data_IF_246047199052
#
_entry.id   IF_246047199052
#
_cell.length_a   1.000
_cell.length_b   1.000
_cell.length_c   1.000
_cell.angle_alpha   90.00
_cell.angle_beta   90.00
_cell.angle_gamma   90.00
#
_symmetry.space_group_name_H-M   'P 1'
#
loop_
_entity.id
_entity.type
_entity.pdbx_description
1 polymer ?
#
# COMPACT_ATOMS: atom_id res chain seq x y z
N UNK A 1 -38.14 -4.84 -31.08
CA UNK A 1 -38.43 -6.75 -30.43
C UNK A 1 -37.57 -7.52 -31.19
N UNK A 2 -36.21 -7.38 -30.99
CA UNK A 2 -34.74 -8.43 -31.33
C UNK A 2 -35.76 -9.79 -31.99
N UNK A 3 -35.23 -9.73 -33.08
CA UNK A 3 -36.07 -11.30 -33.84
C UNK A 3 -34.33 -12.01 -34.46
N UNK A 4 -34.18 -12.92 -33.33
CA UNK A 4 -33.43 -13.89 -33.55
C UNK A 4 -33.19 -15.35 -34.96
N UNK A 5 -33.18 -15.12 -35.44
CA UNK A 5 -33.39 -16.08 -36.45
C UNK A 5 -33.12 -17.36 -36.10
N UNK A 6 -33.79 -18.20 -36.98
CA UNK A 6 -34.24 -19.60 -35.67
C UNK A 6 -33.19 -20.46 -35.19
N UNK A 7 -32.15 -20.62 -36.23
CA UNK A 7 -30.95 -20.94 -36.23
C UNK A 7 -29.72 -20.65 -35.19
N UNK A 8 -30.13 -19.37 -34.69
CA UNK A 8 -29.16 -18.97 -33.69
C UNK A 8 -29.47 -19.16 -32.44
N UNK A 9 -31.02 -19.32 -32.30
CA UNK A 9 -31.67 -19.44 -30.83
C UNK A 9 -30.50 -20.82 -30.24
N UNK A 10 -30.63 -22.21 -30.90
CA UNK A 10 -29.77 -23.18 -29.88
C UNK A 10 -28.44 -22.63 -30.00
N UNK A 11 -28.04 -22.30 -30.81
CA UNK A 11 -26.37 -21.52 -30.73
C UNK A 11 -26.48 -20.57 -28.97
N UNK A 12 -26.98 -19.93 -29.06
CA UNK A 12 -27.62 -19.03 -28.00
C UNK A 12 -27.68 -20.11 -26.46
N UNK A 13 -28.93 -20.48 -26.59
CA UNK A 13 -28.92 -21.44 -25.45
C UNK A 13 -28.05 -22.40 -25.24
N UNK A 14 -26.94 -22.89 -25.96
CA UNK A 14 -25.46 -23.70 -25.89
C UNK A 14 -24.53 -22.96 -24.77
N UNK A 15 -24.22 -21.56 -25.66
CA UNK A 15 -23.52 -20.83 -25.07
C UNK A 15 -24.30 -20.58 -23.64
N UNK A 16 -25.65 -20.30 -22.88
CA UNK A 16 -25.40 -19.90 -21.74
C UNK A 16 -25.43 -21.06 -21.02
N UNK A 17 -25.98 -22.12 -21.62
CA UNK A 17 -25.70 -22.95 -20.59
C UNK A 17 -24.36 -24.01 -20.23
N UNK A 18 -23.42 -23.71 -21.06
CA UNK A 18 -22.41 -23.44 -20.92
C UNK A 18 -21.07 -22.50 -20.02
N UNK A 19 -21.91 -21.24 -20.29
CA UNK A 19 -21.64 -20.05 -18.96
C UNK A 19 -22.27 -20.43 -17.66
N UNK A 20 -23.43 -21.42 -17.67
CA UNK A 20 -24.16 -21.39 -16.30
C UNK A 20 -23.65 -22.57 -15.85
N UNK A 21 -23.12 -23.81 -16.91
CA UNK A 21 -22.83 -25.29 -16.06
C UNK A 21 -21.30 -24.67 -15.30
N UNK A 22 -20.49 -23.73 -16.17
CA UNK A 22 -18.85 -23.52 -16.15
C UNK A 22 -18.71 -22.17 -14.72
N UNK A 23 -20.31 -21.52 -14.21
CA UNK A 23 -20.15 -20.46 -13.47
C UNK A 23 -20.25 -21.54 -12.13
N UNK A 24 -21.46 -22.10 -12.20
CA UNK A 24 -22.14 -22.89 -11.32
C UNK A 24 -21.10 -23.63 -10.74
N UNK A 25 -20.42 -24.53 -11.79
CA UNK A 25 -19.49 -25.62 -11.27
C UNK A 25 -17.92 -25.19 -10.82
N UNK A 26 -17.48 -24.17 -11.21
CA UNK A 26 -16.79 -23.40 -10.56
C UNK A 26 -16.62 -22.85 -8.88
N UNK A 27 -18.36 -22.56 -8.59
CA UNK A 27 -18.90 -22.08 -7.62
C UNK A 27 -18.71 -23.30 -6.73
N UNK A 28 -19.22 -24.34 -6.90
CA UNK A 28 -19.37 -25.83 -6.08
C UNK A 28 -18.26 -26.38 -6.60
N UNK A 29 -17.10 -26.33 -7.23
CA UNK A 29 -15.61 -26.65 -6.97
C UNK A 29 -14.84 -26.04 -5.69
N UNK A 30 -15.46 -24.35 -5.85
CA UNK A 30 -15.00 -23.59 -4.75
C UNK A 30 -14.74 -24.01 -3.65
N UNK A 31 -16.93 -24.26 -3.55
CA UNK A 31 -17.27 -24.50 -2.35
C UNK A 31 -16.76 -26.23 -1.56
N UNK A 32 -16.40 -26.69 -2.51
CA UNK A 32 -16.43 -28.33 -2.02
C UNK A 32 -14.80 -28.70 -1.69
N UNK A 33 -13.82 -27.68 -2.40
CA UNK A 33 -12.61 -27.82 -2.02
C UNK A 33 -12.23 -26.85 -1.13
N UNK A 34 -13.01 -26.31 -0.29
CA UNK A 34 -13.06 -25.27 0.94
C UNK A 34 -11.49 -24.05 0.06
N UNK A 35 -11.66 -24.31 -1.23
CA UNK A 35 -10.45 -23.13 -1.52
C UNK A 35 -10.75 -21.80 -1.85
N UNK A 36 -10.37 -21.20 -0.26
CA UNK A 36 -10.39 -19.25 -0.02
C UNK A 36 -9.38 -18.75 0.29
N UNK A 37 -8.92 -18.12 -0.48
CA UNK A 37 -8.17 -16.85 -0.22
C UNK A 37 -8.26 -16.42 1.41
N UNK A 38 -8.19 -16.81 2.49
CA UNK A 38 -8.21 -15.82 3.69
C UNK A 38 -7.60 -15.29 3.85
N UNK A 39 -7.25 -14.12 4.05
CA UNK A 39 -5.89 -13.06 4.52
C UNK A 39 -6.12 -13.04 5.96
N UNK A 40 -6.26 -13.61 6.46
CA UNK A 40 -6.60 -13.19 8.39
C UNK A 40 -5.82 -11.83 8.74
N UNK A 41 -6.94 -11.03 9.28
CA UNK A 41 -6.56 -9.39 9.60
C UNK A 41 -5.02 -9.27 10.78
N UNK A 42 -3.81 -8.74 10.62
CA UNK A 42 -3.23 -8.54 11.61
C UNK A 42 -3.74 -6.88 12.21
N UNK A 43 -3.74 -7.19 13.73
CA UNK A 43 -3.81 -5.65 14.27
C UNK A 43 -2.94 -4.84 13.97
N UNK A 44 -2.66 -3.63 14.28
CA UNK A 44 -1.86 -2.25 14.06
C UNK A 44 -1.41 -2.53 15.77
N UNK A 45 -0.24 -2.70 15.48
CA UNK A 45 0.63 -2.56 17.51
C UNK A 45 0.39 -1.21 17.99
N UNK A 46 0.10 -0.12 17.38
CA UNK A 46 -0.30 0.93 17.88
C UNK A 46 -1.14 1.47 16.53
N UNK A 47 -1.92 2.68 17.35
CA UNK A 47 -2.18 3.73 16.14
C UNK A 47 -1.36 4.91 15.62
N UNK A 48 -1.84 4.65 14.10
CA UNK A 48 -1.18 5.91 13.23
C UNK A 48 -0.92 6.79 13.77
N UNK A 49 -1.90 6.97 14.41
CA UNK A 49 -1.80 8.82 15.20
C UNK A 49 -0.04 8.77 15.78
N UNK A 50 0.49 7.19 16.24
CA UNK A 50 1.66 7.88 17.28
C UNK A 50 2.92 8.34 16.54
N UNK A 51 2.82 8.21 14.83
CA UNK A 51 4.10 8.86 14.35
C UNK A 51 4.09 10.45 15.13
N UNK A 52 5.13 10.61 15.27
CA UNK A 52 5.89 11.45 16.11
C UNK A 52 4.94 13.08 15.00
N UNK A 53 5.07 13.84 15.84
CA UNK A 53 4.96 14.91 15.16
C UNK A 53 5.89 15.96 14.64
N UNK A 54 7.07 15.81 15.20
CA UNK A 54 8.24 16.41 15.05
C UNK A 54 9.14 15.39 13.88
N UNK A 55 10.11 15.37 13.47
CA UNK A 55 11.03 15.08 12.56
C UNK A 55 12.17 15.39 12.37
N UNK A 56 12.95 15.90 13.34
CA UNK A 56 14.16 16.43 12.97
C UNK A 56 13.64 17.95 12.55
N UNK A 57 13.81 18.51 11.70
CA UNK A 57 13.54 19.87 11.35
C UNK A 57 11.89 20.10 11.24
N UNK A 58 11.57 18.89 10.32
CA UNK A 58 9.85 18.62 10.06
C UNK A 58 8.98 18.73 11.49
N UNK A 59 7.97 19.47 11.34
CA UNK A 59 7.29 19.69 12.15
C UNK A 59 5.56 19.41 11.67
N UNK A 60 4.88 19.08 11.67
CA UNK A 60 3.57 18.65 11.54
C UNK A 60 3.13 20.50 11.68
N UNK A 61 2.01 20.45 10.40
CA UNK A 61 1.20 21.74 10.20
C UNK A 61 0.05 21.27 10.04
N UNK A 62 -1.08 22.01 10.65
CA UNK A 62 -2.25 21.88 10.89
C UNK A 62 -2.71 20.62 11.68
N UNK A 63 -4.12 19.97 11.16
CA UNK A 63 -4.84 18.78 11.61
C UNK A 63 -4.47 17.46 10.75
N UNK A 64 -4.62 16.35 11.27
CA UNK A 64 -4.18 15.02 10.14
C UNK A 64 -5.74 15.44 9.65
N UNK A 65 -5.51 15.28 7.76
CA UNK A 65 -6.81 15.28 6.62
C UNK A 65 -7.31 14.11 7.28
N UNK A 66 -8.37 14.13 7.44
CA UNK A 66 -9.92 13.08 7.45
C UNK A 66 -10.40 13.53 5.81
N UNK A 67 -10.33 11.83 5.16
CA UNK A 67 -10.92 11.63 4.30
C UNK A 67 -12.51 11.62 4.41
N UNK A 68 -13.10 12.18 3.54
CA UNK A 68 -14.79 11.70 3.36
C UNK A 68 -15.49 10.23 3.65
N UNK A 69 -16.10 9.49 3.17
CA UNK A 69 -16.56 7.93 3.14
C UNK A 69 -16.31 7.29 1.76
N UNK A 70 -16.80 8.65 1.11
CA UNK A 70 -16.44 7.76 -0.72
C UNK A 70 -14.59 7.28 -0.71
N UNK A 71 -14.22 8.31 -0.39
CA UNK A 71 -12.75 8.27 -0.73
C UNK A 71 -11.94 7.40 0.24
N UNK A 72 -12.83 7.14 1.87
CA UNK A 72 -12.07 6.13 2.64
C UNK A 72 -12.72 4.52 1.72
N UNK A 73 -13.94 4.22 1.13
CA UNK A 73 -13.95 3.51 0.26
C UNK A 73 -13.04 3.04 -0.75
N UNK A 74 -12.80 4.40 -1.29
CA UNK A 74 -12.05 3.94 -2.65
C UNK A 74 -10.32 3.64 -2.16
N UNK A 75 -10.36 3.84 -1.22
CA UNK A 75 -9.08 3.65 -0.41
C UNK A 75 -8.80 2.10 0.18
N UNK A 76 -10.26 1.98 0.46
CA UNK A 76 -10.20 0.63 0.95
C UNK A 76 -9.80 -0.30 2.25
N UNK A 77 -9.29 1.21 3.12
CA UNK A 77 -9.06 0.92 4.93
C UNK A 77 -9.55 2.45 5.44
N UNK A 78 -10.18 1.99 6.57
CA UNK A 78 -10.01 3.11 7.49
C UNK A 78 -8.82 3.32 8.14
N UNK A 79 -8.04 2.76 8.16
CA UNK A 79 -6.70 2.84 9.17
C UNK A 79 -5.81 3.20 7.70
N UNK A 80 -5.87 4.64 7.70
CA UNK A 80 -4.72 5.78 7.31
C UNK A 80 -4.65 6.47 8.38
N UNK A 81 -3.18 7.43 7.61
CA UNK A 81 -2.81 8.58 8.07
C UNK A 81 -2.46 9.44 6.87
N UNK A 82 -2.70 10.75 6.63
CA UNK A 82 -2.59 12.48 6.04
C UNK A 82 -1.81 13.05 6.72
N UNK A 83 -0.73 13.34 6.87
CA UNK A 83 -0.28 14.45 7.62
C UNK A 83 1.15 15.39 6.81
N UNK A 84 0.82 16.69 6.69
CA UNK A 84 1.50 17.22 6.51
C UNK A 84 2.47 17.97 7.73
N UNK A 85 3.97 17.97 7.13
CA UNK A 85 5.14 18.86 7.70
C UNK A 85 5.71 19.44 6.95
N UNK A 86 5.79 20.82 7.62
CA UNK A 86 6.75 21.64 7.31
C UNK A 86 7.85 22.18 7.86
N UNK A 87 9.39 22.63 7.20
CA UNK A 87 10.51 22.81 7.56
C UNK A 87 10.03 23.96 8.89
N UNK A 88 10.85 23.69 10.02
CA UNK A 88 10.63 24.31 11.13
C UNK A 88 9.46 25.11 11.06
N UNK A 89 8.00 24.13 10.83
CA UNK A 89 6.96 24.93 11.50
C UNK A 89 6.11 26.01 10.21
N UNK A 90 7.24 26.43 9.10
CA UNK A 90 6.74 27.26 7.99
C UNK A 90 6.93 26.68 6.71
N UNK A 91 5.59 26.41 6.06
CA UNK A 91 5.44 26.11 4.83
C UNK A 91 5.99 26.78 3.76
N UNK A 92 6.43 28.18 3.99
CA UNK A 92 7.09 28.79 2.78
C UNK A 92 8.73 28.13 2.48
N UNK A 93 9.33 27.53 3.59
CA UNK A 93 10.13 26.49 3.63
C UNK A 93 10.39 25.39 2.98
N UNK A 94 9.09 24.83 2.42
CA UNK A 94 9.10 23.19 2.26
C UNK A 94 8.01 22.49 2.87
N UNK A 95 7.29 21.84 1.95
CA UNK A 95 6.17 21.06 2.25
C UNK A 95 5.98 19.41 2.62
N UNK A 96 6.22 18.75 3.21
CA UNK A 96 5.83 17.42 2.61
C UNK A 96 4.63 16.54 3.34
N UNK A 97 4.24 15.88 2.21
CA UNK A 97 2.89 15.26 2.72
C UNK A 97 3.22 13.49 2.99
N UNK A 98 2.88 13.38 3.99
CA UNK A 98 3.14 11.87 4.42
C UNK A 98 1.85 11.34 4.24
N UNK A 99 1.69 9.92 3.69
CA UNK A 99 0.62 9.53 3.74
C UNK A 99 0.54 7.81 3.82
N UNK A 100 -0.01 7.29 4.95
CA UNK A 100 -0.06 5.98 5.07
C UNK A 100 -1.07 5.25 4.95
N UNK A 101 -1.58 4.03 4.44
CA UNK A 101 -2.50 3.55 4.21
C UNK A 101 -2.24 1.74 5.16
N UNK A 102 -2.89 1.39 5.68
CA UNK A 102 -2.61 0.17 6.44
C UNK A 102 -3.89 -1.33 5.87
N UNK A 103 -3.15 -1.81 4.97
CA UNK A 103 -4.24 -2.77 4.67
C UNK A 103 -4.15 -4.26 5.34
N UNK A 104 -5.52 -4.48 6.10
CA UNK A 104 -5.65 -5.90 6.62
C UNK A 104 -6.64 -6.55 6.09
N UNK A 105 -7.38 -7.76 6.49
CA UNK A 105 -8.37 -8.82 6.37
C UNK A 105 -8.92 -8.67 5.31
N UNK A 106 -8.43 -7.78 3.77
CA UNK A 106 -8.94 -8.00 2.56
C UNK A 106 -7.50 -8.71 1.31
N UNK A 107 -8.18 -9.39 0.22
CA UNK A 107 -8.04 -10.26 -0.25
C UNK A 107 -7.38 -9.49 -2.19
N UNK A 108 -7.79 -8.38 -1.98
CA UNK A 108 -7.59 -7.53 -3.45
C UNK A 108 -7.51 -5.93 -2.56
N UNK A 109 -6.12 -5.24 -2.54
CA UNK A 109 -6.34 -3.74 -2.48
C UNK A 109 -5.93 -3.40 -3.40
N UNK A 110 -5.98 -2.58 -4.51
CA UNK A 110 -5.05 -2.25 -5.54
C UNK A 110 -4.54 -0.99 -4.69
N UNK A 111 -2.58 -1.15 -4.73
CA UNK A 111 -1.97 0.05 -4.10
C UNK A 111 -2.18 1.20 -4.97
N UNK A 112 -2.52 2.52 -3.93
CA UNK A 112 -2.87 3.68 -4.31
C UNK A 112 -1.15 3.97 -5.16
N UNK A 113 -1.03 4.99 -5.72
CA UNK A 113 0.88 5.56 -6.31
C UNK A 113 0.52 7.08 -6.73
N UNK A 114 1.20 7.70 -6.89
CA UNK A 114 1.14 8.84 -7.47
C UNK A 114 1.06 8.63 -9.07
N UNK A 115 1.59 7.66 -9.47
CA UNK A 115 1.53 8.07 -10.94
C UNK A 115 0.20 7.66 -11.45
N UNK A 116 -0.13 6.61 -10.61
CA UNK A 116 -2.21 6.52 -11.01
C UNK A 116 -2.98 7.69 -9.90
N UNK A 117 -2.92 8.10 -8.69
CA UNK A 117 -3.71 8.80 -8.30
C UNK A 117 -3.69 10.10 -8.71
N UNK A 118 -2.26 10.99 -8.63
CA UNK A 118 -2.04 12.62 -9.06
C UNK A 118 -2.06 12.52 -10.85
N UNK A 119 -1.67 11.53 -11.71
CA UNK A 119 -2.16 11.42 -12.86
C UNK A 119 -4.09 11.48 -13.00
N UNK A 120 -4.82 10.94 -12.50
CA UNK A 120 -6.00 11.00 -12.73
C UNK A 120 -6.35 12.19 -12.14
N UNK A 121 -5.67 13.20 -11.07
CA UNK A 121 -6.03 14.54 -11.02
C UNK A 121 -5.71 15.35 -11.50
N UNK A 122 -4.95 15.37 -12.99
CA UNK A 122 -4.58 16.06 -13.65
C UNK A 122 -3.43 16.39 -13.85
N UNK A 123 -2.10 16.21 -12.79
CA UNK A 123 -0.97 15.81 -12.83
C UNK A 123 -0.01 14.90 -14.25
N UNK A 124 0.90 15.75 -14.73
CA UNK A 124 1.34 15.01 -16.09
C UNK A 124 2.95 14.73 -15.48
N UNK A 125 3.12 13.37 -15.21
CA UNK A 125 4.35 12.65 -14.79
C UNK A 125 5.53 13.36 -15.63
N UNK A 126 6.85 14.12 -15.44
CA UNK A 126 7.81 14.13 -16.18
C UNK A 126 9.05 13.49 -15.75
N UNK A 127 9.26 12.75 -16.78
CA UNK A 127 10.56 11.50 -16.43
C UNK A 127 9.82 9.81 -16.41
N UNK A 128 11.33 9.16 -16.35
CA UNK A 128 10.65 7.99 -15.94
C UNK A 128 10.98 8.29 -14.33
N UNK A 129 9.83 7.30 -13.37
CA UNK A 129 10.27 6.90 -11.95
C UNK A 129 11.84 6.19 -11.98
N UNK A 130 12.16 6.90 -10.95
CA UNK A 130 13.61 6.21 -10.53
C UNK A 130 13.67 5.51 -8.73
N UNK A 131 14.02 4.68 -8.76
CA UNK A 131 14.66 4.05 -7.25
C UNK A 131 15.48 5.35 -6.05
N UNK A 132 14.98 5.24 -5.26
CA UNK A 132 15.70 6.03 -4.52
C UNK A 132 15.94 4.88 -3.34
N UNK A 133 17.33 5.57 -3.04
CA UNK A 133 17.22 4.60 -0.97
C UNK A 133 17.72 5.26 -0.56
N UNK A 134 16.79 5.66 0.73
CA UNK A 134 17.38 6.31 1.32
C UNK A 134 18.17 6.25 2.26
N UNK A 135 19.27 6.72 3.25
CA UNK A 135 20.40 7.08 3.69
C UNK A 135 19.91 6.78 5.66
N UNK A 136 19.94 5.22 5.52
CA UNK A 136 20.14 4.41 6.91
C UNK A 136 21.22 4.62 7.44
N UNK A 137 21.58 4.76 8.68
CA UNK A 137 22.20 4.19 9.70
C UNK A 137 22.02 2.94 10.11
N UNK A 138 22.30 1.93 9.45
CA UNK A 138 22.03 0.46 10.29
C UNK A 138 22.86 0.08 11.60
N UNK A 139 23.76 0.83 11.77
CA UNK A 139 24.65 0.93 13.46
C UNK A 139 24.00 0.56 14.43
N UNK A 140 22.30 1.32 14.65
CA UNK A 140 21.26 1.19 15.15
C UNK A 140 20.36 -0.34 15.28
N UNK A 141 21.37 -0.88 14.15
CA UNK A 141 20.33 -2.33 13.85
C UNK A 141 20.82 -3.53 14.35
N UNK A 142 19.92 -4.44 15.66
CA UNK A 142 20.39 -5.79 15.69
C UNK A 142 20.17 -6.35 14.07
N UNK A 143 21.12 -6.85 13.87
CA UNK A 143 21.19 -8.00 12.52
C UNK A 143 20.99 -9.29 12.71
N UNK A 144 21.43 -9.73 14.27
CA UNK A 144 21.67 -11.17 14.41
C UNK A 144 20.44 -11.83 15.56
N UNK A 145 19.91 -11.14 15.99
CA UNK A 145 19.09 -11.72 17.30
C UNK A 145 17.64 -11.38 16.60
N UNK A 146 16.80 -11.02 15.75
CA UNK A 146 15.59 -11.08 15.61
C UNK A 146 15.34 -11.98 15.15
N UNK A 147 13.70 -12.59 15.03
CA UNK A 147 13.18 -13.89 14.89
C UNK A 147 13.41 -14.22 13.01
N UNK A 148 13.27 -15.23 12.42
CA UNK A 148 13.19 -15.64 11.35
C UNK A 148 12.08 -15.65 10.15
N UNK A 149 11.77 -15.15 9.39
CA UNK A 149 10.64 -15.07 8.62
C UNK A 149 10.27 -16.52 8.14
N UNK A 150 9.12 -17.19 8.38
CA UNK A 150 8.90 -18.66 7.88
C UNK A 150 9.01 -18.43 6.52
N UNK A 151 8.73 -17.98 5.66
CA UNK A 151 8.23 -17.73 4.35
C UNK A 151 10.02 -18.29 3.56
N UNK A 152 10.85 -17.01 4.11
CA UNK A 152 12.23 -16.77 3.27
C UNK A 152 13.60 -17.83 4.02
N UNK A 153 13.00 -17.84 5.53
CA UNK A 153 14.57 -18.26 6.40
C UNK A 153 15.12 -17.16 6.84
N UNK A 154 14.86 -15.87 6.37
CA UNK A 154 16.08 -14.78 6.88
C UNK A 154 15.34 -14.22 7.72
N UNK A 155 16.25 -13.54 8.59
CA UNK A 155 16.10 -12.85 10.12
C UNK A 155 15.70 -11.39 10.10
N UNK A 156 14.93 -10.87 10.28
CA UNK A 156 14.59 -9.53 10.66
C UNK A 156 15.45 -8.94 11.48
N UNK A 157 16.11 -7.83 11.34
CA UNK A 157 16.86 -6.85 11.89
C UNK A 157 16.11 -6.29 13.15
N UNK A 158 16.47 -5.79 14.08
CA UNK A 158 15.78 -5.37 15.06
C UNK A 158 15.98 -4.01 15.65
N UNK A 159 15.19 -3.58 15.65
CA UNK A 159 15.90 -1.86 16.37
C UNK A 159 15.11 -1.80 17.72
N UNK A 160 15.57 -0.99 18.68
CA UNK A 160 14.57 -0.50 19.73
C UNK A 160 14.68 1.16 19.47
N UNK A 161 13.19 1.13 19.90
CA UNK A 161 12.74 2.53 19.58
C UNK A 161 11.93 3.18 20.83
N UNK A 162 11.82 4.28 21.46
CA UNK A 162 10.83 4.69 22.49
C UNK A 162 9.80 4.91 21.98
N UNK A 163 8.70 4.08 22.74
CA UNK A 163 7.31 4.68 21.95
C UNK A 163 6.83 5.94 22.91
N UNK A 164 6.06 6.27 22.07
CA UNK A 164 5.73 7.84 21.98
C UNK A 164 5.03 8.26 23.14
N UNK A 165 3.78 7.17 23.61
CA UNK A 165 2.60 6.98 24.54
C UNK A 165 3.18 6.51 25.97
N UNK A 166 3.84 5.15 26.01
CA UNK A 166 4.30 4.57 27.43
C UNK A 166 5.40 5.36 27.59
N UNK A 167 6.45 5.54 27.08
CA UNK A 167 7.79 6.52 27.00
C UNK A 167 8.83 5.06 27.31
N UNK A 168 8.46 3.87 27.26
CA UNK A 168 9.05 2.46 27.39
C UNK A 168 9.94 2.31 25.96
N UNK A 169 10.89 1.75 26.57
CA UNK A 169 11.67 0.91 24.75
C UNK A 169 11.08 -0.15 24.80
N UNK A 170 11.04 -0.57 23.11
CA UNK A 170 10.54 -1.77 22.60
C UNK A 170 11.28 -2.26 21.61
N UNK A 171 11.33 -3.19 21.46
CA UNK A 171 12.18 -3.64 20.37
C UNK A 171 10.92 -3.95 19.06
N UNK A 172 12.00 -3.90 18.05
CA UNK A 172 10.77 -3.76 16.62
C UNK A 172 11.03 -4.54 15.92
N UNK A 173 10.81 -5.30 15.16
CA UNK A 173 11.51 -6.20 13.90
C UNK A 173 11.32 -5.05 12.72
N UNK A 174 11.98 -4.79 12.17
CA UNK A 174 12.56 -4.01 10.63
C UNK A 174 12.14 -5.13 9.17
N UNK A 175 11.12 -4.42 8.30
CA UNK A 175 11.23 -5.30 7.15
C UNK A 175 12.07 -5.62 6.55
N UNK A 176 12.29 -6.83 6.03
CA UNK A 176 13.36 -7.74 4.96
C UNK A 176 13.58 -7.02 3.49
N UNK A 177 14.77 -7.20 3.33
CA UNK A 177 15.01 -5.88 1.72
C UNK A 177 15.79 -4.66 2.14
N UNK A 178 16.18 -4.48 0.70
CA UNK A 178 16.53 -2.96 0.73
C UNK A 178 15.36 -2.12 0.80
N UNK A 179 15.71 -0.83 1.94
CA UNK A 179 14.68 0.29 1.87
C UNK A 179 15.30 1.13 0.87
N UNK A 180 13.96 0.65 -0.56
CA UNK A 180 13.97 1.38 -1.57
C UNK A 180 13.13 2.26 -1.90
N UNK A 181 12.21 3.50 -2.40
CA UNK A 181 10.91 4.06 -2.76
C UNK A 181 11.43 4.37 -4.33
N UNK A 182 10.35 4.38 -5.05
CA UNK A 182 10.27 4.36 -6.38
C UNK A 182 9.53 6.07 -6.48
N UNK A 183 10.00 7.13 -6.99
CA UNK A 183 10.36 8.46 -6.71
C UNK A 183 9.74 8.62 -8.35
N UNK A 184 8.75 9.83 -8.67
CA UNK A 184 8.37 9.84 -9.84
C UNK A 184 7.83 11.64 -9.25
N UNK A 185 8.44 12.54 -10.68
CA UNK A 185 8.37 13.92 -11.03
C UNK A 185 7.06 13.97 -11.54
N UNK A 186 6.29 14.85 -11.02
CA UNK A 186 5.20 15.72 -11.62
C UNK A 186 5.11 17.26 -11.70
N UNK A 187 4.34 17.55 -12.92
CA UNK A 187 3.96 19.19 -12.78
C UNK A 187 2.45 19.14 -13.28
N UNK A 188 2.07 20.22 -12.60
CA UNK A 188 0.57 20.83 -12.93
C UNK A 188 1.02 21.42 -14.71
N UNK A 189 0.20 21.19 -15.67
CA UNK A 189 0.01 21.75 -16.91
C UNK A 189 -0.52 23.23 -16.62
N UNK A 190 -1.33 23.59 -15.73
CA UNK A 190 -1.79 24.89 -15.36
C UNK A 190 -0.88 25.92 -15.13
N UNK A 191 -0.31 24.91 -14.01
CA UNK A 191 1.11 25.65 -13.06
C UNK A 191 2.73 25.26 -13.50
N UNK A 192 3.46 25.60 -14.20
CA UNK A 192 4.39 24.99 -14.36
C UNK A 192 5.82 25.31 -13.08
N UNK A 193 5.18 26.51 -12.68
CA UNK A 193 6.12 27.03 -11.74
C UNK A 193 6.34 25.84 -10.16
N UNK A 194 5.10 24.79 -10.31
CA UNK A 194 5.46 24.39 -8.99
C UNK A 194 5.77 22.43 -9.55
N UNK A 195 7.08 22.25 -9.04
CA UNK A 195 7.28 20.96 -9.29
C UNK A 195 6.32 19.67 -8.21
N UNK A 196 6.17 18.72 -8.30
CA UNK A 196 5.95 17.66 -7.29
C UNK A 196 6.28 16.73 -7.34
N UNK A 197 6.77 15.63 -6.32
CA UNK A 197 8.29 14.47 -6.07
C UNK A 197 6.80 13.49 -4.88
N UNK A 198 6.49 12.74 -5.74
CA UNK A 198 5.71 11.47 -5.32
C UNK A 198 6.53 10.55 -4.88
N UNK A 199 6.60 10.23 -3.90
CA UNK A 199 7.45 9.09 -3.27
C UNK A 199 6.81 7.52 -2.73
N UNK A 200 7.33 6.59 -3.16
CA UNK A 200 6.31 5.24 -2.16
C UNK A 200 7.29 4.06 -2.02
N UNK A 201 6.49 3.12 -0.92
CA UNK A 201 6.73 1.97 -0.56
C UNK A 201 6.17 1.52 -0.30
N UNK A 202 6.42 -0.26 0.07
CA UNK A 202 5.33 -1.26 0.38
C UNK A 202 5.95 -1.73 1.06
N UNK A 203 5.23 -2.35 2.62
CA UNK A 203 5.29 -3.51 3.32
C UNK A 203 4.19 -4.38 3.22
N UNK A 204 4.88 -5.50 2.84
CA UNK A 204 4.17 -6.75 3.00
C UNK A 204 4.17 -8.01 3.35
N UNK A 205 4.09 -8.91 4.17
CA UNK A 205 4.01 -9.78 5.30
C UNK A 205 5.67 -9.77 5.16
N UNK A 206 6.24 -8.42 6.20
CA UNK A 206 7.58 -8.24 6.71
C UNK A 206 8.83 -8.06 5.79
N UNK A 207 8.01 -7.88 4.66
CA UNK A 207 9.40 -7.85 3.52
C UNK A 207 8.93 -6.25 2.62
N UNK A 208 10.18 -5.49 1.76
CA UNK A 208 9.79 -4.28 1.38
C UNK A 208 9.88 -4.34 0.00
N UNK A 209 9.06 -3.25 -1.39
CA UNK A 209 9.24 -3.99 -1.81
C UNK A 209 9.00 -1.86 -2.29
N UNK A 210 9.80 -1.52 -3.44
CA UNK A 210 9.20 0.11 -3.99
C UNK A 210 8.12 -0.28 -5.03
N UNK A 211 7.89 -1.41 -5.68
CA UNK A 211 6.78 -1.80 -6.66
C UNK A 211 5.53 -2.11 -5.97
N UNK A 212 4.22 -1.55 -7.01
CA UNK A 212 3.22 -1.34 -6.49
C UNK A 212 2.94 -3.05 -7.49
N UNK A 213 3.55 -3.68 -8.56
CA UNK A 213 3.01 -4.67 -9.06
C UNK A 213 3.26 -6.09 -7.96
N UNK A 214 4.61 -5.39 -7.58
CA UNK A 214 5.35 -6.78 -6.61
C UNK A 214 4.73 -6.85 -5.17
N UNK A 215 4.32 -5.81 -4.77
CA UNK A 215 3.36 -5.98 -3.64
C UNK A 215 2.35 -6.84 -3.62
N UNK A 216 1.47 -7.44 -4.32
CA UNK A 216 0.65 -8.29 -4.66
C UNK A 216 0.94 -9.65 -4.70
N UNK A 217 2.65 -9.42 -4.89
CA UNK A 217 2.99 -10.98 -4.90
C UNK A 217 3.46 -11.34 -3.78
N UNK A 218 3.59 -10.54 -2.78
CA UNK A 218 4.50 -10.30 -1.42
C UNK A 218 3.24 -10.67 -0.70
N UNK A 219 2.11 -10.08 -0.95
CA UNK A 219 1.19 -10.14 -0.41
C UNK A 219 0.18 -11.43 0.40
N UNK A 220 0.47 -12.15 -0.78
CA UNK A 220 -0.35 -13.74 -0.79
C UNK A 220 0.74 -14.54 -0.83
N UNK A 221 0.33 -15.77 0.49
CA UNK A 221 1.41 -17.11 0.21
C UNK A 221 0.39 -17.53 -1.10
N UNK A 222 1.40 -18.31 -1.76
CA UNK A 222 0.64 -19.11 -2.86
C UNK A 222 0.32 -20.37 -2.84
N UNK A 223 1.42 -21.37 -1.69
CA UNK A 223 1.13 -22.30 -1.43
C UNK A 223 1.02 -23.24 -0.42
N UNK A 224 -0.25 -22.95 -0.21
CA UNK A 224 -1.38 -23.30 0.97
C UNK A 224 -2.99 -23.62 0.27
#
# INVERSE_FOLDING_TARGET
>A
MIHFQPKVKPVYFALLATLAVGGLGLRIGMQALDVYLKKDPVPLRTDLGAIPTVLGHWQRIGEDQQMDAAMVESLGTEKYLTRSYAIDGDPAKGIISLHLAYYTGMIDTVPHIPERCWGAAGLVMFGEPELRSPKLDPSQFDLKNGPLQPSSGLRYSQATVRELVTRKDVTVNLPLGDMKMTASIFQDPKNQGITFIGGYFFIANGSLTPSALAVRNLSFKLTD
#
